data_IF_004556429925
#
_entry.id   IF_004556429925
#
_cell.length_a   1.000
_cell.length_b   1.000
_cell.length_c   1.000
_cell.angle_alpha   90.00
_cell.angle_beta   90.00
_cell.angle_gamma   90.00
#
_symmetry.space_group_name_H-M   'P 1'
#
loop_
_entity.id
_entity.type
_entity.pdbx_description
1 polymer ?
#
# COMPACT_ATOMS: atom_id res chain seq x y z
N UNK A 1 -24.70 -86.81 -5.75
CA UNK A 1 -24.56 -86.31 -4.08
C UNK A 1 -24.83 -84.47 -4.29
N UNK A 2 -25.91 -83.82 -3.82
CA UNK A 2 -26.90 -84.60 -2.77
C UNK A 2 -26.34 -84.12 -1.77
N UNK A 3 -26.99 -83.24 -0.28
CA UNK A 3 -27.86 -83.12 -0.72
C UNK A 3 -27.63 -81.72 0.13
N UNK A 4 -29.44 -80.95 0.83
CA UNK A 4 -29.35 -79.89 1.81
C UNK A 4 -28.32 -79.78 3.11
N UNK A 5 -28.34 -78.95 3.79
CA UNK A 5 -29.48 -77.48 4.01
C UNK A 5 -30.02 -77.96 5.63
N UNK A 6 -30.42 -77.17 6.80
CA UNK A 6 -30.47 -75.79 6.91
C UNK A 6 -30.65 -75.11 7.87
N UNK A 7 -30.54 -73.84 8.36
CA UNK A 7 -30.80 -72.95 9.85
C UNK A 7 -30.19 -71.80 9.93
N UNK A 8 -30.83 -70.70 9.44
CA UNK A 8 -32.10 -70.54 10.46
C UNK A 8 -32.63 -69.78 11.65
N UNK A 9 -33.00 -68.84 12.28
CA UNK A 9 -33.53 -67.67 12.03
C UNK A 9 -33.38 -66.64 12.70
N UNK A 10 -33.53 -65.58 13.68
CA UNK A 10 -33.37 -64.42 12.81
C UNK A 10 -33.33 -63.01 14.17
N UNK A 11 -33.69 -61.56 13.82
CA UNK A 11 -33.82 -60.28 14.20
C UNK A 11 -33.80 -60.07 15.52
N UNK A 12 -32.78 -58.81 15.73
CA UNK A 12 -32.92 -58.05 16.85
C UNK A 12 -32.57 -56.17 16.59
N UNK A 13 -33.75 -55.77 15.87
CA UNK A 13 -33.64 -54.58 15.87
C UNK A 13 -33.55 -53.45 16.91
N UNK A 14 -33.13 -52.69 17.96
CA UNK A 14 -33.16 -51.74 18.33
C UNK A 14 -32.73 -50.37 18.36
N UNK A 15 -33.42 -49.71 18.34
CA UNK A 15 -33.29 -48.26 18.17
C UNK A 15 -33.12 -47.11 19.13
N UNK A 16 -32.03 -45.67 19.24
CA UNK A 16 -32.00 -44.71 19.54
C UNK A 16 -31.49 -44.81 21.02
N UNK A 17 -30.50 -43.76 21.67
CA UNK A 17 -31.05 -42.59 21.63
C UNK A 17 -29.41 -42.03 21.77
N UNK A 18 -29.91 -40.14 20.84
CA UNK A 18 -28.44 -38.86 20.90
C UNK A 18 -28.38 -38.74 22.56
N UNK A 19 -27.55 -38.73 23.21
CA UNK A 19 -26.73 -38.15 24.08
C UNK A 19 -26.54 -35.82 23.29
N UNK A 20 -26.92 -34.96 23.97
CA UNK A 20 -26.41 -33.84 23.66
C UNK A 20 -25.53 -33.36 23.13
N UNK A 21 -24.75 -32.31 23.07
CA UNK A 21 -23.51 -31.36 22.77
C UNK A 21 -23.40 -31.35 24.84
N UNK A 22 -21.71 -31.40 24.37
CA UNK A 22 -21.13 -31.18 25.84
C UNK A 22 -20.66 -29.58 25.60
N UNK A 23 -21.27 -28.50 25.53
CA UNK A 23 -20.17 -27.23 25.07
C UNK A 23 -19.45 -26.66 26.29
N UNK A 24 -17.99 -27.04 25.44
CA UNK A 24 -16.58 -26.42 26.02
C UNK A 24 -17.19 -25.32 26.34
N UNK A 25 -16.50 -24.71 27.55
CA UNK A 25 -16.47 -23.44 28.19
C UNK A 25 -15.40 -22.62 27.12
N UNK A 26 -15.97 -21.27 26.66
CA UNK A 26 -14.58 -20.46 26.83
C UNK A 26 -13.30 -20.98 27.59
N UNK A 27 -12.18 -20.80 27.19
CA UNK A 27 -10.62 -20.40 27.69
C UNK A 27 -10.71 -19.16 27.63
N UNK A 28 -11.37 -18.34 28.37
CA UNK A 28 -10.92 -16.79 28.35
C UNK A 28 -9.62 -16.57 28.73
N UNK A 29 -8.88 -16.15 27.83
CA UNK A 29 -7.72 -15.75 27.74
C UNK A 29 -7.09 -14.00 29.01
N UNK A 30 -7.29 -14.04 29.93
CA UNK A 30 -7.62 -13.46 30.90
C UNK A 30 -6.60 -11.79 30.22
N UNK A 31 -7.16 -10.62 29.31
CA UNK A 31 -6.31 -9.61 29.01
C UNK A 31 -5.75 -8.88 30.40
N UNK A 32 -4.47 -8.77 30.90
CA UNK A 32 -3.79 -8.30 31.81
C UNK A 32 -4.06 -6.58 31.60
N UNK A 33 -4.61 -5.83 32.79
CA UNK A 33 -4.66 -4.70 32.97
C UNK A 33 -3.66 -3.77 32.47
N UNK A 34 -4.31 -2.94 31.57
CA UNK A 34 -3.57 -1.88 31.07
C UNK A 34 -2.61 -1.44 32.32
N UNK A 35 -2.13 -0.67 32.37
CA UNK A 35 -2.01 -0.01 33.67
C UNK A 35 -1.71 1.65 32.68
N UNK A 36 -2.64 2.34 32.54
CA UNK A 36 -2.65 3.28 31.88
C UNK A 36 -2.00 4.52 33.13
N UNK A 37 -0.70 4.95 32.96
CA UNK A 37 0.13 5.57 33.43
C UNK A 37 0.46 7.51 32.65
N UNK A 38 -0.74 7.84 33.45
CA UNK A 38 -1.21 9.02 33.29
C UNK A 38 0.16 10.12 33.80
N UNK A 39 1.02 10.77 32.64
CA UNK A 39 1.95 11.52 32.89
C UNK A 39 1.30 13.05 33.88
N UNK A 40 1.52 13.21 34.60
CA UNK A 40 1.01 14.42 35.31
C UNK A 40 1.53 15.52 35.11
N UNK A 41 1.45 16.11 33.86
CA UNK A 41 1.70 17.49 33.28
C UNK A 41 1.51 18.45 34.15
N UNK A 42 2.72 18.70 35.14
CA UNK A 42 2.96 19.33 35.97
C UNK A 42 2.65 21.17 35.16
N UNK A 43 1.51 21.87 35.35
CA UNK A 43 1.53 23.16 34.65
C UNK A 43 1.67 24.48 35.70
N UNK A 44 2.89 24.81 35.38
CA UNK A 44 3.51 25.75 36.29
C UNK A 44 3.21 26.99 36.21
N UNK A 45 1.95 27.49 36.51
CA UNK A 45 1.60 29.04 36.06
C UNK A 45 3.12 29.55 36.47
N UNK A 46 3.47 30.31 35.86
CA UNK A 46 4.25 31.77 35.75
C UNK A 46 3.18 32.74 35.14
N UNK A 47 2.99 33.82 35.95
CA UNK A 47 1.87 34.72 36.03
C UNK A 47 3.07 36.39 35.99
N UNK A 48 2.36 37.26 34.87
CA UNK A 48 3.43 38.53 34.94
C UNK A 48 2.69 39.44 34.10
N UNK A 49 1.76 40.28 35.03
CA UNK A 49 0.99 41.44 34.62
C UNK A 49 1.65 42.19 33.79
N UNK A 50 1.41 42.81 32.77
CA UNK A 50 1.91 44.31 32.59
C UNK A 50 1.42 44.61 31.21
N UNK A 51 0.47 45.47 30.85
CA UNK A 51 0.21 46.14 29.49
C UNK A 51 0.99 47.75 29.60
N UNK A 52 1.08 48.20 28.21
CA UNK A 52 0.73 49.54 28.27
C UNK A 52 0.43 49.72 26.42
N UNK A 53 0.37 50.32 25.76
CA UNK A 53 -0.11 51.27 24.45
C UNK A 53 0.07 52.42 24.47
N UNK A 54 -0.19 53.15 23.52
CA UNK A 54 0.60 54.84 22.38
C UNK A 54 1.77 54.81 22.39
N UNK A 55 1.88 55.63 21.40
CA UNK A 55 0.88 56.64 20.80
C UNK A 55 1.27 56.85 19.07
N UNK A 56 0.67 57.21 18.28
CA UNK A 56 1.14 58.32 17.03
C UNK A 56 0.62 59.59 17.07
N UNK A 57 0.89 60.95 16.14
CA UNK A 57 1.16 61.14 15.42
C UNK A 57 2.65 61.61 14.90
N UNK A 58 2.69 62.49 13.65
CA UNK A 58 2.36 63.65 13.14
C UNK A 58 2.60 63.77 11.92
N UNK A 59 2.31 64.52 10.90
CA UNK A 59 3.25 65.00 9.48
C UNK A 59 3.19 66.74 9.84
N UNK A 60 3.63 67.51 9.33
CA UNK A 60 3.17 68.40 8.05
C UNK A 60 4.69 68.83 7.15
N UNK A 61 3.93 69.59 5.93
CA UNK A 61 4.55 69.38 4.77
C UNK A 61 4.19 71.18 4.00
N UNK A 62 5.78 71.36 3.17
CA UNK A 62 5.44 72.35 1.95
C UNK A 62 6.86 72.63 1.63
N UNK A 63 7.20 72.47 0.51
CA UNK A 63 6.84 73.32 -0.77
C UNK A 63 8.06 74.21 -1.19
N UNK A 64 8.71 74.49 -2.42
CA UNK A 64 8.38 74.23 -3.24
C UNK A 64 9.46 75.02 -4.19
N UNK A 65 9.65 73.89 -5.61
CA UNK A 65 10.56 74.34 -6.58
C UNK A 65 11.84 74.92 -7.10
N UNK A 66 12.43 74.07 -7.84
CA UNK A 66 13.33 74.84 -8.79
C UNK A 66 13.87 73.80 -9.72
N UNK A 67 13.83 74.02 -11.14
CA UNK A 67 14.39 72.96 -12.02
C UNK A 67 15.61 72.74 -12.29
N UNK A 68 15.82 71.40 -12.59
CA UNK A 68 17.07 70.97 -13.86
C UNK A 68 16.94 70.20 -14.54
N UNK A 69 17.65 69.66 -15.39
CA UNK A 69 17.46 68.54 -16.68
C UNK A 69 18.21 66.93 -16.48
N UNK A 70 17.54 65.97 -17.06
CA UNK A 70 18.30 64.97 -16.70
C UNK A 70 19.72 64.43 -17.36
N UNK A 71 20.42 64.29 -16.98
CA UNK A 71 21.80 63.54 -17.86
C UNK A 71 21.28 62.21 -18.02
N UNK A 72 22.39 61.58 -19.26
CA UNK A 72 21.80 60.37 -19.85
C UNK A 72 22.65 59.01 -18.61
N UNK A 73 21.42 58.00 -18.60
CA UNK A 73 22.37 56.71 -17.97
C UNK A 73 23.53 56.25 -18.07
N UNK A 74 24.47 56.18 -17.19
CA UNK A 74 25.54 55.95 -17.09
C UNK A 74 25.46 54.65 -17.17
N UNK A 75 26.75 53.89 -17.61
CA UNK A 75 26.22 52.09 -18.04
C UNK A 75 26.42 51.35 -16.90
N UNK A 76 25.33 50.41 -16.48
CA UNK A 76 25.40 49.54 -15.49
C UNK A 76 26.56 48.62 -15.39
N UNK A 77 27.20 47.93 -14.47
CA UNK A 77 28.17 47.22 -14.34
C UNK A 77 27.76 46.09 -14.60
N UNK A 78 28.40 44.98 -15.08
CA UNK A 78 27.78 43.69 -15.63
C UNK A 78 27.85 42.72 -14.31
N UNK A 79 26.84 42.14 -14.70
CA UNK A 79 25.95 41.34 -13.70
C UNK A 79 26.51 39.97 -13.11
N UNK A 80 27.25 39.83 -12.04
CA UNK A 80 27.66 38.89 -11.44
C UNK A 80 26.91 37.61 -11.88
N UNK A 81 27.42 36.45 -12.41
CA UNK A 81 26.37 35.30 -12.63
C UNK A 81 25.63 35.22 -11.72
N UNK A 82 24.38 34.63 -11.50
CA UNK A 82 23.58 34.31 -10.24
C UNK A 82 23.60 32.77 -10.80
N UNK A 83 23.99 32.26 -9.82
CA UNK A 83 24.05 30.60 -9.94
C UNK A 83 22.62 30.01 -9.47
N UNK A 84 22.32 29.66 -10.59
CA UNK A 84 20.82 28.68 -11.07
C UNK A 84 20.90 27.72 -10.42
N UNK A 85 19.75 27.42 -9.04
CA UNK A 85 19.28 26.55 -8.32
C UNK A 85 19.01 25.04 -9.17
N UNK A 86 19.70 24.58 -9.44
CA UNK A 86 19.12 23.12 -10.45
C UNK A 86 17.93 22.71 -9.70
N UNK A 87 16.98 22.51 -9.83
CA UNK A 87 15.87 21.92 -9.40
C UNK A 87 16.00 20.59 -8.87
N UNK A 88 15.81 20.06 -8.28
CA UNK A 88 15.86 18.71 -7.44
C UNK A 88 14.29 18.43 -7.54
N UNK A 89 14.94 17.07 -8.52
CA UNK A 89 13.46 16.41 -8.76
C UNK A 89 12.32 16.01 -7.97
N UNK A 90 11.75 16.70 -7.78
CA UNK A 90 10.12 16.04 -6.93
C UNK A 90 9.90 14.94 -7.24
N UNK A 91 8.73 14.35 -6.62
CA UNK A 91 8.08 12.76 -7.36
C UNK A 91 7.40 13.19 -8.20
N UNK A 92 6.68 14.89 -7.81
CA UNK A 92 5.76 14.58 -9.25
C UNK A 92 6.57 14.54 -10.67
N UNK A 93 7.79 15.35 -10.54
CA UNK A 93 8.47 15.35 -11.84
C UNK A 93 9.12 13.36 -12.10
N UNK A 94 8.50 12.73 -12.01
CA UNK A 94 8.60 11.38 -12.26
C UNK A 94 7.23 11.18 -12.55
N UNK A 95 5.99 11.62 -12.26
CA UNK A 95 4.74 11.47 -12.82
C UNK A 95 4.75 11.68 -14.39
N UNK A 96 4.31 10.76 -15.33
CA UNK A 96 4.17 11.39 -16.97
C UNK A 96 3.07 11.98 -16.82
N UNK A 97 3.04 13.05 -17.89
CA UNK A 97 1.53 14.22 -17.93
C UNK A 97 0.14 13.40 -18.46
N UNK A 98 -0.68 13.77 -17.96
CA UNK A 98 -2.18 13.57 -17.87
C UNK A 98 -1.92 12.11 -16.61
N UNK A 99 -0.73 11.63 -16.02
CA UNK A 99 -0.75 10.18 -15.53
C UNK A 99 -1.05 10.91 -13.65
N UNK A 100 -1.34 10.30 -12.98
CA UNK A 100 -1.80 11.01 -11.70
C UNK A 100 -0.88 9.41 -10.62
N UNK A 101 -0.13 10.33 -9.76
CA UNK A 101 -0.11 9.44 -8.33
C UNK A 101 -0.86 9.20 -7.64
N UNK A 102 -1.18 7.61 -7.86
CA UNK A 102 -2.66 7.17 -6.94
C UNK A 102 -1.73 6.95 -5.44
N UNK A 103 -0.56 6.87 -5.06
CA UNK A 103 -0.48 6.44 -4.01
C UNK A 103 1.60 6.65 -3.75
N UNK A 104 1.70 7.20 -2.57
CA UNK A 104 2.76 7.86 -2.65
C UNK A 104 3.94 7.45 -1.10
N UNK A 105 4.73 6.33 -0.81
CA UNK A 105 5.07 6.36 0.37
C UNK A 105 5.82 6.47 0.48
N UNK A 106 6.54 7.52 1.33
CA UNK A 106 7.84 7.83 1.92
C UNK A 106 8.27 6.78 2.78
N UNK A 107 9.47 6.06 2.47
CA UNK A 107 10.52 5.33 3.81
C UNK A 107 11.35 4.65 3.07
N UNK A 108 12.39 4.35 3.74
CA UNK A 108 13.74 3.53 3.33
C UNK A 108 13.75 2.17 2.74
N UNK A 109 13.59 2.37 1.45
CA UNK A 109 13.22 1.01 0.54
C UNK A 109 14.83 0.15 0.62
N UNK A 110 15.85 1.28 1.14
CA UNK A 110 16.97 -0.08 0.63
C UNK A 110 17.51 0.05 2.00
N UNK A 111 17.46 0.05 3.37
CA UNK A 111 17.89 -0.29 4.90
C UNK A 111 18.74 1.06 5.06
N UNK A 112 18.98 2.07 4.53
CA UNK A 112 20.13 2.40 4.66
C UNK A 112 19.68 4.39 5.60
N UNK A 113 18.62 4.40 5.61
CA UNK A 113 18.59 5.16 6.63
C UNK A 113 17.96 6.48 5.41
N UNK A 114 17.36 6.66 4.77
CA UNK A 114 16.99 7.50 3.39
C UNK A 114 15.83 7.57 3.06
N UNK A 115 15.41 8.85 2.94
CA UNK A 115 13.76 9.09 2.40
C UNK A 115 13.70 8.77 1.08
N UNK A 116 13.53 7.56 0.69
CA UNK A 116 13.25 6.81 -0.82
C UNK A 116 11.52 6.99 -0.48
N UNK A 117 10.96 7.16 -2.15
CA UNK A 117 9.33 6.87 -2.50
C UNK A 117 9.05 5.43 -3.07
N UNK A 118 8.23 4.92 -2.67
CA UNK A 118 7.53 3.87 -3.51
C UNK A 118 6.12 4.97 -4.05
N UNK A 119 6.03 5.02 -5.58
CA UNK A 119 4.92 5.89 -6.31
C UNK A 119 3.88 4.94 -6.92
N UNK A 120 2.83 4.82 -6.86
CA UNK A 120 1.84 4.01 -7.70
C UNK A 120 1.11 5.08 -8.58
N UNK A 121 1.37 4.79 -10.00
CA UNK A 121 0.90 5.45 -10.62
C UNK A 121 -0.30 5.04 -11.28
N UNK A 122 -1.36 5.83 -11.76
CA UNK A 122 -2.42 5.53 -12.72
C UNK A 122 -1.81 5.96 -13.95
N UNK A 123 -2.11 5.47 -14.90
CA UNK A 123 -2.23 6.66 -16.47
C UNK A 123 -3.52 7.14 -16.41
N UNK A 124 -3.41 7.79 -17.37
CA UNK A 124 -4.56 8.71 -17.96
C UNK A 124 -5.91 7.95 -18.21
N UNK A 125 -7.00 8.24 -17.69
CA UNK A 125 -8.14 7.38 -17.70
C UNK A 125 -8.37 8.28 -19.46
N UNK A 126 -8.88 6.99 -20.11
CA UNK A 126 -10.11 7.53 -21.32
C UNK A 126 -11.35 7.53 -20.86
N UNK A 127 -11.97 7.95 -19.91
CA UNK A 127 -13.22 8.02 -19.35
C UNK A 127 -14.48 7.05 -19.98
N UNK A 128 -13.77 5.96 -20.71
CA UNK A 128 -15.09 4.80 -21.42
C UNK A 128 -14.87 3.54 -21.58
N UNK A 129 -13.75 3.27 -20.33
CA UNK A 129 -13.20 1.51 -20.06
C UNK A 129 -13.85 1.33 -19.60
N UNK A 130 -14.50 -0.29 -19.46
CA UNK A 130 -15.90 -1.39 -19.36
C UNK A 130 -14.93 -1.72 -17.74
N UNK A 131 -15.69 -2.62 -17.07
CA UNK A 131 -15.54 -3.72 -16.36
C UNK A 131 -14.26 -4.50 -16.63
N UNK A 132 -13.18 -4.91 -16.12
CA UNK A 132 -12.02 -5.93 -16.73
C UNK A 132 -11.27 -4.98 -17.60
N UNK A 133 -11.24 -4.22 -18.29
CA UNK A 133 -10.78 -3.07 -19.01
C UNK A 133 -9.82 -2.24 -18.98
N UNK A 134 -9.27 -1.04 -19.24
CA UNK A 134 -7.87 -0.13 -18.75
C UNK A 134 -6.52 -1.14 -18.68
N UNK A 135 -5.76 0.26 -18.92
CA UNK A 135 -4.42 0.36 -18.76
C UNK A 135 -3.96 -0.31 -17.32
N UNK A 136 -2.79 -1.30 -17.31
CA UNK A 136 -2.55 -1.26 -15.62
C UNK A 136 -1.55 -0.20 -15.28
N UNK A 137 -1.21 -0.01 -13.96
CA UNK A 137 -0.67 0.84 -13.30
C UNK A 137 1.15 0.51 -12.72
N UNK A 138 1.73 1.70 -13.18
CA UNK A 138 3.35 1.56 -12.87
C UNK A 138 3.50 1.44 -11.09
N UNK A 139 4.54 0.83 -10.77
CA UNK A 139 5.03 1.25 -9.54
C UNK A 139 6.45 1.84 -9.87
N UNK A 140 6.98 2.54 -9.44
CA UNK A 140 8.51 2.95 -9.10
C UNK A 140 8.60 3.04 -7.87
N UNK A 141 9.89 2.70 -7.86
CA UNK A 141 10.93 3.21 -6.61
C UNK A 141 11.90 4.08 -6.77
N UNK A 142 11.85 4.99 -6.32
CA UNK A 142 12.36 6.19 -6.04
C UNK A 142 13.42 6.33 -5.30
N UNK A 143 15.06 6.13 -5.28
CA UNK A 143 16.04 6.33 -4.31
C UNK A 143 16.29 7.98 -4.07
N UNK A 144 16.93 8.05 -2.83
CA UNK A 144 17.59 9.22 -2.50
C UNK A 144 19.05 9.19 -2.57
N UNK A 145 19.22 10.07 -3.19
CA UNK A 145 20.89 10.24 -3.30
C UNK A 145 21.57 11.30 -1.95
N UNK A 146 22.90 11.39 -2.13
CA UNK A 146 23.68 12.11 -0.47
C UNK A 146 23.32 12.83 -0.84
N UNK A 147 22.83 14.09 -1.87
CA UNK A 147 22.16 15.55 -1.84
C UNK A 147 20.98 15.18 -1.46
N UNK A 148 20.10 14.92 -1.52
CA UNK A 148 18.63 14.80 -0.65
C UNK A 148 17.91 14.81 -2.59
N UNK A 149 18.33 14.55 -3.31
CA UNK A 149 17.92 14.27 -4.70
C UNK A 149 16.87 13.12 -4.89
N UNK A 150 16.04 12.91 -5.50
CA UNK A 150 15.67 11.50 -5.44
C UNK A 150 15.97 11.13 -7.27
N UNK A 151 16.08 10.00 -7.80
CA UNK A 151 16.29 9.29 -9.03
C UNK A 151 15.30 7.85 -9.04
N UNK A 152 15.00 7.47 -10.00
CA UNK A 152 14.21 6.28 -10.13
C UNK A 152 15.19 5.04 -10.45
N UNK A 153 15.35 4.66 -9.26
CA UNK A 153 15.93 3.19 -9.23
C UNK A 153 15.70 1.89 -9.98
N UNK A 154 14.03 1.46 -9.99
CA UNK A 154 13.24 0.48 -11.07
C UNK A 154 11.65 1.28 -10.95
N UNK A 155 11.26 0.15 -11.71
CA UNK A 155 9.74 0.76 -12.06
C UNK A 155 9.05 -1.00 -12.70
N UNK A 156 8.22 -1.27 -12.58
CA UNK A 156 7.20 -2.36 -12.50
C UNK A 156 5.88 -2.03 -13.47
N UNK A 157 5.12 -2.58 -13.86
CA UNK A 157 3.90 -2.61 -15.01
C UNK A 157 2.86 -3.71 -15.47
N UNK A 158 3.30 -4.36 -14.09
CA UNK A 158 2.54 -5.85 -13.97
C UNK A 158 1.90 -6.13 -12.94
N UNK A 159 2.65 -5.43 -12.03
CA UNK A 159 2.14 -5.62 -10.41
C UNK A 159 0.39 -4.99 -9.92
N UNK A 160 -0.03 -4.17 -10.15
CA UNK A 160 -1.19 -3.49 -10.55
C UNK A 160 -1.85 -3.48 -11.29
N UNK A 161 -2.92 -4.41 -11.20
CA UNK A 161 -3.88 -4.02 -12.65
C UNK A 161 -4.92 -2.86 -12.68
N UNK A 162 -5.56 -2.44 -13.83
CA UNK A 162 -6.27 -1.55 -13.92
C UNK A 162 -7.47 -1.15 -13.08
N UNK A 163 -7.48 -0.17 -13.08
CA UNK A 163 -8.81 0.92 -11.92
C UNK A 163 -10.07 0.24 -12.26
N UNK A 164 -10.34 -0.75 -13.39
CA UNK A 164 -11.69 -1.50 -13.03
C UNK A 164 -11.66 -3.13 -13.27
N UNK A 165 -10.23 -3.42 -13.13
CA UNK A 165 -9.90 -4.97 -12.93
C UNK A 165 -10.09 -5.41 -12.06
N UNK A 166 -10.65 -5.29 -10.90
CA UNK A 166 -10.96 -5.71 -9.47
C UNK A 166 -12.30 -6.81 -9.33
N UNK A 167 -13.05 -6.16 -10.90
CA UNK A 167 -14.22 -6.97 -10.56
C UNK A 167 -15.22 -6.03 -9.95
N UNK A 168 -16.04 -6.72 -9.34
CA UNK A 168 -17.77 -6.35 -8.22
C UNK A 168 -16.50 -5.74 -7.10
N UNK A 169 -15.60 -5.83 -6.90
CA UNK A 169 -15.18 -5.42 -5.43
C UNK A 169 -14.24 -3.82 -6.11
N UNK A 170 -14.65 -3.39 -7.51
CA UNK A 170 -14.14 -1.96 -7.92
C UNK A 170 -12.53 -2.02 -8.31
N UNK A 171 -11.54 -1.06 -7.61
CA UNK A 171 -10.44 -0.96 -7.92
C UNK A 171 -9.31 -1.93 -6.80
N UNK A 172 -8.33 -2.87 -7.87
CA UNK A 172 -8.01 -3.59 -7.42
C UNK A 172 -6.56 -3.40 -6.41
N UNK A 173 -6.33 -2.23 -6.65
CA UNK A 173 -5.33 -1.83 -5.98
C UNK A 173 -5.91 -1.30 -4.18
N UNK A 174 -5.51 -2.12 -3.22
CA UNK A 174 -5.62 -2.23 -1.61
C UNK A 174 -4.83 -0.84 -1.06
N UNK A 175 -3.29 -1.44 -0.76
CA UNK A 175 -2.20 -0.65 -0.27
C UNK A 175 -1.24 -1.07 -0.99
N UNK A 176 0.23 0.20 -0.73
CA UNK A 176 1.56 0.09 -0.57
C UNK A 176 2.04 0.13 0.73
N UNK A 177 3.35 -0.61 1.23
CA UNK A 177 3.46 -0.23 2.40
C UNK A 177 4.99 -0.30 2.58
N UNK A 178 5.61 0.52 3.40
CA UNK A 178 7.42 0.77 2.71
C UNK A 178 8.18 0.27 4.12
N UNK A 179 8.85 0.05 4.75
CA UNK A 179 9.72 -0.51 6.09
C UNK A 179 11.46 -0.77 5.60
N UNK A 180 12.34 -0.31 6.50
CA UNK A 180 13.53 -0.49 6.51
C UNK A 180 13.92 -1.89 5.51
N UNK A 181 14.32 -1.36 4.07
CA UNK A 181 14.95 -2.44 3.39
C UNK A 181 14.30 -3.69 2.30
N UNK A 182 12.45 -3.42 3.10
CA UNK A 182 11.20 -3.94 2.42
C UNK A 182 10.38 -3.09 2.09
N UNK A 183 9.57 -3.33 1.08
CA UNK A 183 7.55 -3.09 0.91
C UNK A 183 7.24 -4.12 0.20
N UNK A 184 5.64 -3.73 0.72
CA UNK A 184 4.80 -4.78 0.18
C UNK A 184 3.52 -3.88 -0.48
N UNK A 185 3.12 -4.77 -1.93
CA UNK A 185 2.03 -4.13 -2.65
C UNK A 185 1.28 -5.30 -2.55
N UNK A 186 0.30 -4.97 -2.08
CA UNK A 186 -0.97 -5.25 -1.32
C UNK A 186 -2.38 -5.18 -2.97
N UNK A 187 -2.81 -6.18 -3.57
CA UNK A 187 -3.93 -6.06 -4.51
C UNK A 187 -5.00 -7.16 -4.50
N UNK A 188 -6.45 -6.88 -4.48
CA UNK A 188 -7.49 -8.11 -4.27
C UNK A 188 -8.41 -7.44 -5.42
N UNK A 189 -9.44 -8.34 -5.71
CA UNK A 189 -11.04 -8.14 -6.24
C UNK A 189 -11.82 -9.16 -5.77
N UNK A 190 -12.79 -9.51 -7.00
CA UNK A 190 -13.65 -10.50 -7.10
C UNK A 190 -15.02 -10.13 -7.19
N UNK A 191 -15.89 -10.89 -7.08
CA UNK A 191 -17.32 -10.68 -6.57
C UNK A 191 -18.11 -11.41 -4.99
N UNK A 192 -18.52 -12.66 -5.39
CA UNK A 192 -18.86 -13.51 -4.38
C UNK A 192 -17.40 -14.22 -3.72
N UNK A 193 -16.75 -14.95 -4.53
CA UNK A 193 -15.18 -15.20 -4.77
C UNK A 193 -14.49 -13.78 -4.16
N UNK A 194 -13.56 -14.03 -3.57
CA UNK A 194 -13.01 -12.88 -3.07
C UNK A 194 -11.29 -13.11 -3.39
N UNK A 195 -10.35 -12.32 -3.93
CA UNK A 195 -9.09 -12.87 -4.04
C UNK A 195 -8.18 -11.71 -3.20
N UNK A 196 -7.27 -11.92 -2.75
CA UNK A 196 -5.92 -11.00 -2.21
C UNK A 196 -4.49 -11.13 -2.65
N UNK A 197 -3.54 -10.42 -3.03
CA UNK A 197 -2.47 -10.75 -3.47
C UNK A 197 -1.43 -9.77 -2.77
N UNK A 198 -1.11 -10.27 -1.83
CA UNK A 198 0.02 -9.91 -1.22
C UNK A 198 1.53 -9.70 -1.53
N UNK A 199 2.39 -9.29 -2.28
CA UNK A 199 3.52 -9.39 -2.85
C UNK A 199 4.49 -8.42 -1.90
N UNK A 200 5.56 -9.04 -1.23
CA UNK A 200 6.70 -8.53 -0.58
C UNK A 200 7.96 -8.71 -1.14
N UNK A 201 8.86 -7.18 -1.08
CA UNK A 201 9.98 -7.94 -1.89
C UNK A 201 10.85 -6.81 -1.07
N UNK A 202 12.36 -7.30 -1.01
CA UNK A 202 13.54 -6.90 0.30
C UNK A 202 14.46 -6.43 -0.73
N UNK A 203 15.17 -5.42 -0.46
CA UNK A 203 16.28 -5.27 -0.75
C UNK A 203 17.80 -5.73 -0.45
N UNK A 204 18.69 -6.25 -1.73
CA UNK A 204 19.51 -6.91 -1.88
C UNK A 204 20.51 -6.01 -2.03
N UNK A 205 21.35 -5.63 -1.01
CA UNK A 205 22.37 -4.79 -1.25
C UNK A 205 23.77 -5.63 -2.27
N UNK A 206 24.17 -6.95 -1.83
CA UNK A 206 24.76 -7.54 -3.07
C UNK A 206 24.54 -7.51 -4.99
N UNK A 207 23.06 -7.38 -4.72
CA UNK A 207 22.76 -7.17 -5.97
C UNK A 207 21.71 -6.02 -6.49
N UNK A 208 21.89 -4.70 -5.37
CA UNK A 208 21.61 -3.44 -6.00
C UNK A 208 20.07 -3.27 -5.88
N UNK A 209 19.42 -4.48 -5.91
CA UNK A 209 17.59 -4.47 -6.18
C UNK A 209 17.14 -4.77 -5.71
N UNK A 210 15.64 -4.99 -5.29
CA UNK A 210 14.95 -5.41 -4.79
C UNK A 210 14.27 -6.91 -5.22
N UNK A 211 14.43 -7.71 -4.72
CA UNK A 211 14.19 -9.11 -4.85
C UNK A 211 12.78 -9.81 -4.28
N UNK A 212 12.13 -10.58 -4.99
CA UNK A 212 10.63 -11.09 -4.33
C UNK A 212 10.99 -12.02 -3.33
N UNK A 213 10.39 -11.52 -2.00
CA UNK A 213 11.15 -12.13 -0.73
C UNK A 213 9.84 -13.10 -0.30
N UNK A 214 8.57 -12.87 -0.40
CA UNK A 214 7.38 -13.68 0.13
C UNK A 214 6.09 -12.92 -1.04
N UNK A 215 5.30 -14.23 -1.21
CA UNK A 215 3.86 -13.76 -1.44
C UNK A 215 2.73 -14.55 -0.73
N UNK A 216 1.86 -13.66 -0.65
CA UNK A 216 0.80 -14.72 -0.08
C UNK A 216 -0.36 -14.43 -1.33
N UNK A 217 -1.06 -14.80 -1.52
CA UNK A 217 -2.62 -15.48 -2.08
C UNK A 217 -3.62 -15.84 -1.35
N UNK A 218 -4.52 -15.14 -0.86
CA UNK A 218 -6.09 -15.82 -0.57
C UNK A 218 -7.26 -15.90 -1.67
N UNK A 219 -7.87 -16.73 -1.14
CA UNK A 219 -8.85 -16.69 -1.66
C UNK A 219 -10.58 -17.46 -0.98
N UNK A 220 -11.38 -16.63 -0.64
CA UNK A 220 -12.15 -16.72 -0.26
C UNK A 220 -13.45 -16.46 -0.54
N UNK A 221 -14.54 -17.41 0.17
CA UNK A 221 -16.09 -17.11 -0.54
C UNK A 221 -17.43 -16.12 0.10
N UNK A 222 -17.47 -15.05 0.26
CA UNK A 222 -18.57 -14.63 1.12
C UNK A 222 -19.97 -14.72 1.29
N UNK A 223 -20.47 -15.78 0.75
CA UNK A 223 -21.59 -16.58 1.10
C UNK A 223 -21.59 -18.10 2.16
N UNK A 224 -20.53 -18.76 2.25
CA UNK A 224 -20.15 -20.26 2.07
C UNK A 224 -19.09 -19.92 3.26
N UNK A 225 -18.39 -19.01 3.77
CA UNK A 225 -16.97 -18.46 4.79
C UNK A 225 -16.12 -19.51 4.41
N UNK A 226 -15.59 -20.02 3.33
CA UNK A 226 -15.07 -21.29 2.95
C UNK A 226 -13.50 -20.15 2.74
N UNK A 227 -12.40 -20.17 2.79
CA UNK A 227 -11.19 -19.96 2.37
C UNK A 227 -10.30 -20.75 2.26
N UNK A 228 -9.02 -20.22 1.08
CA UNK A 228 -8.08 -20.87 0.96
C UNK A 228 -6.66 -19.60 1.15
N UNK A 229 -5.60 -20.04 1.43
CA UNK A 229 -4.46 -19.37 1.41
C UNK A 229 -3.06 -20.06 0.70
N UNK A 230 -2.53 -19.82 0.11
CA UNK A 230 -1.21 -19.86 -0.32
C UNK A 230 0.07 -19.22 -0.10
N UNK A 231 0.96 -19.55 0.74
CA UNK A 231 2.00 -18.45 1.20
C UNK A 231 3.04 -19.05 0.02
N UNK A 232 3.87 -18.23 -0.79
CA UNK A 232 5.00 -18.73 -1.50
C UNK A 232 6.38 -17.77 -1.45
N UNK A 233 7.64 -18.59 -1.35
CA UNK A 233 8.82 -18.16 -1.20
C UNK A 233 10.02 -18.21 -1.99
N UNK A 234 10.94 -17.60 -2.00
CA UNK A 234 12.51 -18.10 -2.74
C UNK A 234 12.40 -18.97 -3.07
N UNK A 235 12.07 -20.35 -2.19
CA UNK A 235 12.01 -21.69 -2.72
C UNK A 235 11.17 -22.41 -3.76
N UNK A 236 10.34 -21.43 -3.70
CA UNK A 236 9.12 -21.18 -5.08
C UNK A 236 8.96 -20.85 -6.47
N UNK A 237 9.91 -19.63 -6.19
CA UNK A 237 10.12 -18.47 -7.43
C UNK A 237 10.92 -18.49 -7.80
N UNK A 238 12.35 -18.68 -7.10
CA UNK A 238 13.64 -18.45 -7.53
C UNK A 238 14.10 -17.11 -6.99
N UNK A 239 15.36 -16.84 -7.52
CA UNK A 239 15.84 -15.32 -7.47
C UNK A 239 14.57 -14.44 -8.85
N UNK A 240 14.14 -13.51 -8.35
CA UNK A 240 13.34 -12.77 -8.92
C UNK A 240 13.15 -11.21 -8.91
N UNK A 241 13.52 -10.57 -9.64
CA UNK A 241 14.17 -8.71 -9.14
C UNK A 241 12.61 -7.96 -9.52
N UNK A 242 12.13 -7.19 -8.84
CA UNK A 242 11.61 -5.99 -8.66
C UNK A 242 10.88 -6.01 -10.05
N UNK A 243 12.04 -5.59 -10.80
CA UNK A 243 11.57 -5.41 -12.57
C UNK A 243 11.36 -5.90 -12.91
N UNK A 244 11.62 -7.70 -12.81
CA UNK A 244 11.60 -8.27 -13.71
C UNK A 244 10.02 -9.41 -13.47
N UNK A 245 9.79 -9.34 -12.29
CA UNK A 245 8.40 -9.91 -11.36
C UNK A 245 7.08 -9.80 -12.12
N UNK A 246 5.92 -10.83 -12.75
CA UNK A 246 4.90 -10.80 -13.15
C UNK A 246 4.33 -11.42 -12.36
N UNK A 247 3.11 -11.47 -11.63
CA UNK A 247 2.35 -12.11 -10.54
C UNK A 247 1.73 -13.55 -11.92
N UNK A 248 1.39 -13.28 -12.36
CA UNK A 248 0.69 -14.20 -14.21
C UNK A 248 1.94 -15.53 -13.83
N UNK A 249 2.99 -15.25 -13.50
CA UNK A 249 4.37 -16.80 -13.48
C UNK A 249 4.08 -17.58 -12.27
N UNK A 250 3.30 -16.69 -11.06
CA UNK A 250 3.31 -17.52 -9.80
C UNK A 250 2.15 -18.96 -10.08
N UNK A 251 2.30 -19.64 -9.29
CA UNK A 251 1.32 -20.91 -8.88
C UNK A 251 0.05 -20.16 -7.98
N UNK A 252 -1.17 -20.35 -8.84
CA UNK A 252 -1.99 -20.01 -8.11
C UNK A 252 -3.00 -20.60 -6.98
N UNK A 253 -3.30 -20.24 -5.51
CA UNK A 253 -3.99 -20.55 -4.66
C UNK A 253 -5.23 -21.99 -5.26
N UNK A 254 -5.45 -22.51 -4.43
CA UNK A 254 -6.68 -23.73 -5.12
C UNK A 254 -7.98 -23.30 -4.27
N UNK A 255 -8.65 -23.37 -5.83
CA UNK A 255 -10.09 -23.07 -5.67
C UNK A 255 -11.04 -23.68 -4.60
N UNK A 256 -11.76 -23.16 -4.19
CA UNK A 256 -12.53 -23.31 -2.80
C UNK A 256 -13.83 -24.54 -3.89
N UNK A 257 -13.71 -25.76 -2.65
CA UNK A 257 -14.76 -26.75 -2.89
C UNK A 257 -16.48 -26.44 -3.28
N UNK A 258 -16.74 -27.04 -4.42
CA UNK A 258 -18.23 -26.41 -4.43
C UNK A 258 -18.71 -27.62 -3.78
N UNK A 259 -18.73 -27.38 -2.00
CA UNK A 259 -19.42 -28.62 -1.44
C UNK A 259 -20.93 -28.33 -1.20
N UNK A 260 -21.89 -28.71 -2.03
CA UNK A 260 -23.45 -28.03 -2.63
C UNK A 260 -23.73 -28.17 -3.77
N UNK A 261 -23.09 -28.67 -4.85
CA UNK A 261 -24.22 -29.46 -5.99
C UNK A 261 -24.97 -30.49 -6.12
N UNK A 262 -24.75 -31.43 -4.93
CA UNK A 262 -24.98 -33.05 -5.37
C UNK A 262 -26.28 -33.78 -4.01
N UNK A 263 -27.27 -32.93 -3.76
CA UNK A 263 -28.22 -33.66 -3.24
C UNK A 263 -29.61 -33.27 -3.70
N UNK A 264 -29.83 -32.85 -4.95
CA UNK A 264 -31.43 -32.71 -5.27
C UNK A 264 -31.39 -33.49 -7.09
N UNK A 265 -31.76 -35.07 -6.82
CA UNK A 265 -32.41 -35.95 -7.29
C UNK A 265 -33.56 -37.20 -7.23
#
# INVERSE_FOLDING_TARGET
MLDLGQGRRPVAVTARATPRHAKTPNQETAVPPFRLLIPILAVALVACNGPQAADAPETPANAPAAAAQPPSPAASPPATPTQGTVPMATIDSFVPAGSKALDTQRGDLTGAGHSDALVVISPPATGNEKLGEGQPRRVLLLTQNADGSLQKAAENGRIVPCARCGGLAGDPYAFSRVQPGQFTISISGGSRERWADDFTFKYSADKQTWLLDKVVRDLSDTETEQHNTLELTDKDFGAVTFQDFDPATLKKVAALDEAGAQEQH
#
